data_IF_407857519070
#
_entry.id   IF_407857519070
#
_cell.length_a   1.000
_cell.length_b   1.000
_cell.length_c   1.000
_cell.angle_alpha   90.00
_cell.angle_beta   90.00
_cell.angle_gamma   90.00
#
_symmetry.space_group_name_H-M   'P 1'
#
loop_
_entity.id
_entity.type
_entity.pdbx_description
1 polymer ?
#
# COMPACT_ATOMS: atom_id res chain seq x y z
N UNK A 1 15.59 52.23 1.68
CA UNK A 1 14.03 50.66 1.73
C UNK A 1 15.13 49.55 1.70
N UNK A 2 15.18 49.03 2.99
CA UNK A 2 15.94 47.75 3.09
C UNK A 2 14.72 47.03 4.37
N UNK A 3 14.28 45.72 3.80
CA UNK A 3 13.72 44.70 4.87
C UNK A 3 14.13 43.47 5.09
N UNK A 4 14.68 43.10 5.98
CA UNK A 4 15.31 42.08 6.70
C UNK A 4 14.90 41.11 6.81
N UNK A 5 14.89 40.12 6.72
CA UNK A 5 14.58 38.64 6.73
C UNK A 5 13.95 38.43 8.38
N UNK A 6 13.40 38.19 8.54
CA UNK A 6 12.44 37.93 9.66
C UNK A 6 11.71 36.35 10.25
N UNK A 7 13.18 35.46 10.31
CA UNK A 7 12.55 34.64 11.50
C UNK A 7 11.46 33.60 11.35
N UNK A 8 11.89 32.17 11.21
CA UNK A 8 10.71 31.22 10.69
C UNK A 8 11.03 30.51 12.08
N UNK A 9 11.25 30.73 13.20
CA UNK A 9 10.99 30.23 14.78
C UNK A 9 10.44 30.37 15.61
N UNK A 10 8.85 31.13 15.34
CA UNK A 10 8.49 31.36 15.93
C UNK A 10 6.71 30.66 15.94
N UNK A 11 6.89 29.40 16.69
CA UNK A 11 5.36 28.74 16.86
C UNK A 11 4.68 29.40 17.79
N UNK A 12 3.68 29.71 17.37
CA UNK A 12 2.68 30.95 18.35
C UNK A 12 1.87 30.44 19.43
N UNK A 13 1.84 28.84 19.81
CA UNK A 13 1.14 28.36 20.45
C UNK A 13 1.33 27.36 21.28
N UNK A 14 2.71 27.56 22.52
CA UNK A 14 3.40 26.40 23.53
C UNK A 14 2.49 25.79 24.07
N UNK A 15 1.21 25.61 24.49
CA UNK A 15 0.07 25.05 25.12
C UNK A 15 -0.53 24.12 24.68
N UNK A 16 -0.22 23.46 23.65
CA UNK A 16 -1.02 21.94 22.67
C UNK A 16 -2.03 21.87 21.97
N UNK A 17 -2.75 23.32 22.91
CA UNK A 17 -4.24 23.31 22.63
C UNK A 17 -4.85 23.27 21.15
N UNK A 18 -4.40 22.68 19.77
CA UNK A 18 -4.59 22.42 18.51
C UNK A 18 -4.15 21.33 17.72
N UNK A 19 -3.59 20.36 18.66
CA UNK A 19 -3.07 18.31 18.19
C UNK A 19 -4.27 17.91 18.82
N UNK A 20 -4.84 18.23 16.96
CA UNK A 20 -6.12 16.92 16.95
C UNK A 20 -5.53 16.05 16.87
N UNK A 21 -5.91 14.87 17.24
CA UNK A 21 -5.31 13.44 17.11
C UNK A 21 -4.87 12.95 15.05
N UNK A 22 -6.32 13.22 14.42
CA UNK A 22 -6.34 12.89 13.56
C UNK A 22 -5.46 13.64 12.43
N UNK A 23 -5.10 15.29 12.47
CA UNK A 23 -4.00 16.09 12.48
C UNK A 23 -2.72 15.59 12.32
N UNK A 24 -2.32 15.33 13.51
CA UNK A 24 -1.23 14.53 13.74
C UNK A 24 -0.89 12.75 13.09
N UNK A 25 -2.12 12.41 13.15
CA UNK A 25 -1.91 10.69 12.19
C UNK A 25 -1.48 11.30 10.62
N UNK A 26 -2.49 12.15 10.31
CA UNK A 26 -2.40 12.62 8.78
C UNK A 26 -0.87 13.45 8.25
N UNK A 27 -0.42 13.45 9.24
CA UNK A 27 1.22 14.06 9.23
C UNK A 27 1.84 13.00 9.07
N UNK A 28 1.41 11.83 10.13
CA UNK A 28 2.84 10.80 10.12
C UNK A 28 2.57 9.61 9.30
N UNK A 29 1.24 10.10 8.43
CA UNK A 29 0.90 8.99 6.98
C UNK A 29 1.23 9.78 5.97
N UNK A 30 2.13 10.69 5.88
CA UNK A 30 2.51 11.49 4.95
C UNK A 30 3.78 11.10 4.13
N UNK A 31 3.65 10.62 2.51
CA UNK A 31 4.47 9.98 2.29
C UNK A 31 5.89 10.82 2.16
N UNK A 32 7.22 10.11 2.45
CA UNK A 32 8.53 10.73 2.67
C UNK A 32 9.25 10.08 1.29
N UNK A 33 9.80 10.74 0.92
CA UNK A 33 10.97 10.59 0.45
C UNK A 33 10.83 9.56 -1.33
N UNK A 34 9.52 10.23 -1.77
CA UNK A 34 8.65 9.84 -2.35
C UNK A 34 9.59 10.06 -4.10
N UNK A 35 10.26 8.63 -4.82
CA UNK A 35 10.55 9.41 -6.32
C UNK A 35 9.45 8.67 -7.19
N UNK A 36 9.88 9.26 -8.84
CA UNK A 36 9.29 8.81 -9.70
C UNK A 36 9.88 7.22 -9.98
N UNK A 37 8.31 6.59 -10.10
CA UNK A 37 8.75 5.10 -10.45
C UNK A 37 8.75 5.09 -12.00
N UNK A 38 9.73 3.37 -12.32
CA UNK A 38 9.36 2.70 -13.51
C UNK A 38 7.14 2.79 -13.85
N UNK A 39 6.89 2.44 -14.99
CA UNK A 39 5.84 2.17 -14.81
C UNK A 39 5.77 0.30 -14.26
N UNK A 40 6.40 -0.80 -14.33
CA UNK A 40 6.31 -1.80 -14.02
C UNK A 40 6.60 -1.31 -12.05
N UNK A 41 7.17 -0.92 -11.94
CA UNK A 41 7.70 -0.57 -9.87
C UNK A 41 6.24 0.03 -9.55
N UNK A 42 5.62 1.31 -10.43
CA UNK A 42 4.11 1.98 -10.07
C UNK A 42 3.08 0.66 -9.76
N UNK A 43 2.81 -0.06 -11.06
CA UNK A 43 2.08 -0.82 -11.22
C UNK A 43 1.85 -2.16 -9.80
N UNK A 44 2.91 -2.63 -9.59
CA UNK A 44 3.56 -3.29 -8.28
C UNK A 44 3.24 -3.00 -7.07
N UNK A 45 3.68 -1.78 -7.17
CA UNK A 45 3.78 -1.08 -5.66
C UNK A 45 2.18 -0.77 -5.71
N UNK A 46 1.31 -0.20 -6.41
CA UNK A 46 -0.26 -0.23 -6.35
C UNK A 46 -1.13 -2.02 -5.85
N UNK A 47 -0.91 -2.52 -7.03
CA UNK A 47 -1.29 -3.80 -6.66
C UNK A 47 -1.26 -4.47 -5.30
N UNK A 48 0.17 -4.69 -4.59
CA UNK A 48 0.60 -4.99 -3.48
C UNK A 48 -0.09 -4.10 -2.57
N UNK A 49 -0.20 -2.95 -2.55
CA UNK A 49 -0.52 -1.77 -1.61
C UNK A 49 -2.31 -2.07 -1.76
N UNK A 50 -2.82 -2.49 -2.76
CA UNK A 50 -4.40 -2.68 -2.18
C UNK A 50 -4.35 -3.71 -2.16
N UNK A 51 -3.53 -4.86 -2.40
CA UNK A 51 -3.94 -6.63 -1.58
C UNK A 51 -3.82 -6.14 -0.40
N UNK A 52 -3.15 -5.58 0.87
CA UNK A 52 -2.77 -5.19 1.85
C UNK A 52 -3.49 -4.76 2.29
N UNK A 53 -4.37 -3.58 1.37
CA UNK A 53 -5.21 -2.30 1.88
C UNK A 53 -6.69 -3.22 2.24
N UNK A 54 -7.25 -3.91 1.07
CA UNK A 54 -7.68 -5.26 1.32
C UNK A 54 -7.88 -6.03 2.13
N UNK A 55 -6.73 -6.36 2.86
CA UNK A 55 -7.04 -7.36 4.29
C UNK A 55 -7.61 -6.14 5.45
N UNK A 56 -8.32 -7.35 6.16
CA UNK A 56 -8.64 -6.69 7.42
C UNK A 56 -7.37 -7.03 8.38
N UNK A 57 -7.15 -5.50 9.42
CA UNK A 57 -6.85 -5.55 10.25
C UNK A 57 -7.21 -4.33 11.34
N UNK A 58 -6.93 -4.31 12.60
CA UNK A 58 -7.28 -3.38 13.99
C UNK A 58 -6.47 -2.84 14.48
N UNK A 59 -5.16 -2.60 13.93
CA UNK A 59 -3.98 -1.84 14.34
C UNK A 59 -3.34 -0.62 13.51
N UNK A 60 -2.39 0.29 14.40
CA UNK A 60 -2.26 1.31 13.21
C UNK A 60 -0.87 0.75 12.58
N UNK A 61 -0.49 0.50 11.74
CA UNK A 61 0.46 0.23 11.00
C UNK A 61 1.81 1.32 11.04
N UNK A 62 3.08 0.79 10.87
CA UNK A 62 4.25 1.09 11.70
C UNK A 62 5.12 1.49 10.20
N UNK A 63 5.75 2.46 9.93
CA UNK A 63 6.79 2.27 8.70
C UNK A 63 7.67 1.25 9.44
N UNK A 64 8.65 0.60 8.42
CA UNK A 64 9.48 -0.55 8.32
C UNK A 64 8.86 -1.66 9.37
N UNK A 65 7.82 -1.58 10.13
CA UNK A 65 7.64 -2.98 10.83
C UNK A 65 7.23 -4.34 10.22
N UNK A 66 7.15 -5.12 9.98
CA UNK A 66 7.27 -6.74 9.76
C UNK A 66 5.71 -6.50 10.29
N UNK A 67 5.02 -7.20 8.96
CA UNK A 67 3.44 -7.71 9.53
C UNK A 67 3.11 -9.35 8.26
N UNK A 68 2.03 -9.70 8.68
CA UNK A 68 1.78 -11.23 7.98
C UNK A 68 0.58 -10.98 7.73
N UNK A 69 0.56 -11.29 6.18
CA UNK A 69 -0.60 -11.86 6.04
C UNK A 69 -1.38 -13.11 5.41
N UNK A 70 -2.67 -13.22 5.78
CA UNK A 70 -2.92 -14.63 5.40
C UNK A 70 -4.40 -14.80 4.79
N UNK A 71 -4.44 -16.03 4.37
CA UNK A 71 -5.74 -16.06 3.61
C UNK A 71 -6.57 -16.63 4.20
N UNK A 72 -8.35 -15.96 4.53
CA UNK A 72 -9.10 -16.60 4.85
C UNK A 72 -10.41 -16.91 4.33
N UNK A 73 -11.00 -17.72 4.62
CA UNK A 73 -12.35 -17.84 3.50
C UNK A 73 -13.27 -16.77 2.74
N UNK A 74 -13.19 -15.68 4.33
CA UNK A 74 -13.38 -14.35 3.64
C UNK A 74 -12.67 -13.82 3.17
N UNK A 75 -11.47 -13.77 2.35
CA UNK A 75 -10.47 -12.37 1.84
C UNK A 75 -9.29 -12.37 2.62
N UNK A 76 -8.84 -11.73 3.21
CA UNK A 76 -7.40 -11.41 3.27
C UNK A 76 -7.51 -10.91 4.91
N UNK A 77 -6.31 -11.09 6.00
CA UNK A 77 -6.22 -10.41 7.15
C UNK A 77 -4.38 -10.33 7.24
N UNK A 78 -4.42 -9.42 7.79
CA UNK A 78 -3.14 -8.97 7.59
C UNK A 78 -2.99 -8.67 9.65
N UNK A 79 -1.73 -9.70 10.56
CA UNK A 79 -1.37 -9.57 11.65
C UNK A 79 0.10 -9.03 11.73
N UNK A 80 0.02 -8.76 13.52
CA UNK A 80 1.26 -8.69 13.78
C UNK A 80 1.39 -10.12 14.41
N UNK A 81 1.30 -10.92 14.21
CA UNK A 81 1.66 -12.31 14.78
C UNK A 81 2.26 -13.37 13.41
N UNK A 82 3.08 -13.81 13.12
CA UNK A 82 4.05 -14.42 12.64
C UNK A 82 3.47 -16.17 12.46
N UNK A 83 3.88 -16.26 11.33
CA UNK A 83 3.02 -18.20 11.40
C UNK A 83 3.34 -19.05 12.23
N UNK A 84 4.77 -18.81 12.83
CA UNK A 84 5.24 -19.73 13.45
C UNK A 84 5.23 -19.65 14.71
N UNK A 85 4.29 -18.38 15.67
CA UNK A 85 3.66 -18.14 16.75
C UNK A 85 2.14 -18.21 17.42
N UNK A 86 1.50 -18.45 16.27
CA UNK A 86 -0.29 -19.32 16.11
C UNK A 86 0.18 -20.30 16.88
N UNK A 87 1.03 -21.23 16.62
CA UNK A 87 1.07 -22.79 17.24
C UNK A 87 0.07 -23.75 16.31
N UNK A 88 -1.20 -23.99 17.20
CA UNK A 88 -2.20 -24.82 16.49
C UNK A 88 -3.14 -23.97 15.33
N UNK A 89 -3.46 -23.10 16.01
CA UNK A 89 -4.62 -21.68 15.85
C UNK A 89 -4.38 -20.84 15.19
N UNK A 90 -3.64 -21.25 13.55
CA UNK A 90 -3.67 -19.69 12.28
C UNK A 90 -5.15 -19.29 12.05
N UNK A 91 -4.95 -18.19 11.68
CA UNK A 91 -6.05 -18.11 11.18
C UNK A 91 -6.88 -17.85 9.76
N UNK A 92 -5.43 -18.64 9.33
CA UNK A 92 -5.58 -18.98 7.86
C UNK A 92 -4.24 -19.58 7.21
N UNK A 93 -4.44 -19.43 6.02
CA UNK A 93 -2.79 -19.70 5.09
C UNK A 93 -2.35 -18.89 5.07
N UNK A 94 -0.65 -19.31 5.62
CA UNK A 94 -0.03 -18.07 5.18
C UNK A 94 0.46 -17.49 3.79
N UNK A 95 0.47 -16.36 3.57
CA UNK A 95 0.73 -15.80 2.20
C UNK A 95 1.67 -15.28 2.18
N UNK A 96 2.35 -14.08 3.13
CA UNK A 96 3.54 -12.80 2.73
C UNK A 96 4.24 -12.35 4.02
N UNK A 97 5.01 -12.18 3.97
CA UNK A 97 5.68 -11.24 4.82
C UNK A 97 5.28 -9.69 4.00
N UNK A 98 4.71 -8.88 4.91
CA UNK A 98 4.38 -7.59 4.66
C UNK A 98 5.43 -5.86 5.18
N UNK A 99 5.60 -5.30 4.70
CA UNK A 99 6.31 -3.80 5.50
C UNK A 99 5.64 -2.71 5.14
N UNK A 100 5.34 -2.00 6.00
CA UNK A 100 4.64 -0.61 5.30
C UNK A 100 6.21 0.23 5.01
N UNK A 101 6.40 1.20 3.85
CA UNK A 101 7.29 1.65 3.35
C UNK A 101 7.28 3.67 3.55
N UNK A 102 8.38 4.09 3.92
CA UNK A 102 8.56 5.21 4.12
C UNK A 102 7.79 6.34 3.32
N UNK A 103 7.35 5.90 1.81
CA UNK A 103 6.69 6.41 0.66
C UNK A 103 5.36 5.91 0.95
N UNK A 104 5.28 4.70 1.73
CA UNK A 104 3.38 4.64 1.97
C UNK A 104 2.60 3.97 1.39
N UNK A 105 3.58 3.21 0.52
CA UNK A 105 3.56 1.89 -0.68
C UNK A 105 4.05 0.75 0.24
N UNK A 106 3.46 -0.73 0.12
CA UNK A 106 3.90 -1.72 0.66
C UNK A 106 4.71 -2.47 0.08
N UNK A 107 5.84 -3.20 0.89
CA UNK A 107 6.66 -4.12 0.12
C UNK A 107 6.07 -5.83 0.81
N UNK A 108 5.85 -5.94 0.32
CA UNK A 108 5.48 -7.71 -0.28
C UNK A 108 6.33 -8.72 -0.48
N UNK A 109 6.71 -9.64 0.39
CA UNK A 109 7.33 -11.12 0.23
C UNK A 109 7.05 -12.43 0.34
N UNK A 110 6.09 -12.96 -0.86
CA UNK A 110 5.23 -14.05 -0.80
C UNK A 110 6.01 -14.79 -0.22
N UNK A 111 5.36 -15.95 0.46
CA UNK A 111 6.50 -17.55 0.99
C UNK A 111 5.70 -18.35 -0.45
N UNK A 112 6.70 -19.61 -0.46
CA UNK A 112 6.58 -20.79 -0.76
C UNK A 112 5.31 -21.09 -1.49
N UNK A 113 4.08 -21.32 -2.04
CA UNK A 113 2.42 -21.35 -1.94
C UNK A 113 2.45 -22.59 -3.07
N UNK A 114 3.36 -23.53 -2.83
CA UNK A 114 3.27 -24.43 -4.17
C UNK A 114 2.43 -25.53 -3.19
N UNK A 115 2.57 -25.48 -1.67
CA UNK A 115 1.03 -26.68 -1.30
C UNK A 115 0.16 -25.60 -0.65
N UNK A 116 -0.41 -24.65 -1.04
CA UNK A 116 -1.47 -23.84 -1.66
C UNK A 116 -2.05 -23.14 -2.49
N UNK A 117 -2.41 -23.74 -3.32
CA UNK A 117 -3.32 -23.58 -4.84
C UNK A 117 -4.28 -23.00 -4.71
N UNK A 118 -4.95 -23.28 -3.39
CA UNK A 118 -6.51 -22.03 -3.21
C UNK A 118 -5.94 -20.54 -2.90
N UNK A 119 -4.53 -20.58 -2.38
CA UNK A 119 -3.92 -19.02 -1.68
C UNK A 119 -3.84 -18.99 -3.37
N UNK A 120 -2.73 -19.66 -4.01
CA UNK A 120 -2.92 -18.83 -5.46
C UNK A 120 -3.25 -18.58 -6.76
N UNK A 121 -4.68 -19.53 -6.07
CA UNK A 121 -5.66 -19.07 -7.10
C UNK A 121 -6.72 -17.90 -7.06
N UNK A 122 -6.83 -17.26 -5.85
CA UNK A 122 -7.37 -16.49 -5.00
C UNK A 122 -6.61 -14.97 -5.05
N UNK A 123 -4.90 -15.25 -4.92
CA UNK A 123 -4.02 -14.16 -5.64
C UNK A 123 -3.87 -13.89 -7.10
N UNK A 124 -4.37 -14.88 -8.03
CA UNK A 124 -4.37 -14.79 -9.56
C UNK A 124 -5.65 -14.13 -9.46
N UNK A 125 -6.76 -14.37 -9.02
CA UNK A 125 -7.96 -13.91 -9.12
C UNK A 125 -8.16 -12.59 -8.41
N UNK A 126 -7.25 -12.05 -7.92
CA UNK A 126 -6.83 -10.52 -7.38
C UNK A 126 -6.13 -9.71 -7.99
N UNK A 127 -5.23 -9.85 -8.98
CA UNK A 127 -4.43 -9.22 -9.82
C UNK A 127 -5.45 -9.42 -11.30
N UNK A 128 -6.33 -10.23 -11.68
CA UNK A 128 -7.03 -10.17 -12.76
C UNK A 128 -7.51 -9.09 -12.73
N UNK A 129 -8.79 -9.58 -11.60
CA UNK A 129 -10.09 -7.77 -10.96
C UNK A 129 -9.04 -7.03 -10.92
N UNK A 130 -7.76 -6.52 -10.29
CA UNK A 130 -7.50 -4.89 -10.71
C UNK A 130 -6.50 -5.01 -11.52
N UNK A 131 -6.30 -5.63 -12.72
CA UNK A 131 -5.64 -5.55 -14.02
C UNK A 131 -7.32 -4.74 -14.79
N UNK A 132 -8.12 -5.83 -14.92
CA UNK A 132 -9.38 -5.89 -15.33
C UNK A 132 -9.84 -3.97 -15.04
N UNK A 133 -9.97 -3.60 -13.66
CA UNK A 133 -10.59 -2.50 -13.29
C UNK A 133 -9.54 -0.77 -13.47
N UNK A 134 -8.26 -1.31 -13.90
CA UNK A 134 -7.26 -0.72 -14.53
C UNK A 134 -7.35 0.00 -15.76
N UNK A 135 -7.95 -1.52 -16.91
CA UNK A 135 -8.22 -1.42 -18.44
C UNK A 135 -9.64 -0.48 -18.07
N UNK A 136 -10.44 -0.69 -17.42
CA UNK A 136 -11.70 0.10 -17.52
C UNK A 136 -11.87 2.24 -17.09
N UNK A 137 -10.74 2.21 -16.12
CA UNK A 137 -10.51 3.99 -15.78
C UNK A 137 -9.33 4.57 -17.51
N UNK A 138 -10.19 5.44 -17.67
CA UNK A 138 -9.17 6.51 -18.87
C UNK A 138 -8.09 7.03 -18.07
N UNK A 139 -7.83 7.47 -16.68
CA UNK A 139 -6.73 7.71 -16.24
C UNK A 139 -6.36 6.86 -14.88
N UNK A 140 -5.60 6.50 -15.04
CA UNK A 140 -4.81 5.52 -13.76
C UNK A 140 -4.62 6.41 -12.24
N UNK A 141 -3.71 7.53 -12.30
CA UNK A 141 -3.71 8.68 -11.68
C UNK A 141 -4.89 9.15 -10.91
N UNK A 142 -6.10 9.51 -11.82
CA UNK A 142 -7.16 9.80 -11.56
C UNK A 142 -8.35 9.16 -10.78
N UNK A 143 -7.72 7.85 -10.77
CA UNK A 143 -8.74 6.95 -10.39
C UNK A 143 -8.40 6.40 -8.72
N UNK A 144 -6.84 7.00 -8.39
CA UNK A 144 -6.62 6.03 -7.28
C UNK A 144 -7.58 6.29 -5.87
N UNK A 145 -7.03 5.34 -4.64
CA UNK A 145 -8.15 4.87 -4.05
C UNK A 145 -8.17 6.36 -2.69
N UNK A 146 -8.28 8.25 -3.80
CA UNK A 146 -8.15 8.75 -2.29
C UNK A 146 -9.60 8.58 -2.15
N UNK A 147 -9.67 9.02 -0.18
CA UNK A 147 -10.43 8.61 0.43
C UNK A 147 -11.50 7.73 0.41
N UNK A 148 -11.33 6.56 0.81
CA UNK A 148 -12.64 5.54 0.65
C UNK A 148 -13.33 5.30 1.81
N UNK A 149 -14.51 6.00 1.99
CA UNK A 149 -15.26 5.82 2.76
C UNK A 149 -15.61 5.70 4.02
N UNK A 150 -16.00 4.22 3.35
CA UNK A 150 -16.14 2.84 4.02
C UNK A 150 -15.08 1.44 4.55
N UNK A 151 -13.60 2.43 4.60
CA UNK A 151 -12.46 1.76 5.25
C UNK A 151 -12.71 2.14 6.97
N UNK A 152 -12.61 1.13 7.42
CA UNK A 152 -11.54 1.51 9.26
C UNK A 152 -10.90 2.15 8.87
N UNK A 153 -10.59 3.61 9.98
CA UNK A 153 -9.86 4.73 10.14
C UNK A 153 -8.28 4.88 9.51
N UNK A 154 -7.71 3.68 10.04
CA UNK A 154 -6.40 3.58 9.25
C UNK A 154 -6.33 2.99 8.36
N UNK A 155 -7.34 2.36 8.01
CA UNK A 155 -7.03 1.89 6.39
C UNK A 155 -7.77 2.90 5.16
N UNK A 156 -8.95 4.39 5.67
CA UNK A 156 -8.76 5.21 4.90
C UNK A 156 -7.51 6.46 4.87
N UNK A 157 -6.75 6.04 5.91
CA UNK A 157 -5.39 7.11 6.29
C UNK A 157 -4.44 6.38 5.04
N UNK A 158 -4.42 4.99 5.19
CA UNK A 158 -3.12 4.46 4.50
C UNK A 158 -3.71 4.30 3.01
N UNK A 159 -5.01 4.40 2.05
CA UNK A 159 -4.88 4.50 1.13
C UNK A 159 -5.19 6.09 0.74
N UNK A 160 -5.23 6.96 1.54
CA UNK A 160 -5.14 8.26 1.02
C UNK A 160 -4.20 8.48 0.83
N UNK A 161 -3.18 7.97 1.74
CA UNK A 161 -1.23 8.52 1.41
C UNK A 161 -0.97 7.47 0.64
N UNK A 162 -1.42 6.07 0.68
CA UNK A 162 -1.19 5.49 -1.15
C UNK A 162 -1.41 6.17 -2.07
N UNK A 163 -2.43 7.08 -1.98
CA UNK A 163 -2.92 7.85 -3.42
C UNK A 163 -2.16 8.72 -3.65
N UNK A 164 -1.53 9.57 -2.75
CA UNK A 164 -0.75 10.62 -2.71
C UNK A 164 0.50 10.26 -3.06
N UNK A 165 1.23 9.01 -2.67
CA UNK A 165 2.36 8.56 -3.00
C UNK A 165 2.50 7.89 -4.39
N UNK A 166 1.47 7.44 -5.28
CA UNK A 166 1.35 6.86 -6.55
C UNK A 166 1.14 8.30 -7.22
N UNK A 167 0.14 9.49 -6.94
CA UNK A 167 0.33 10.45 -7.52
C UNK A 167 1.54 11.04 -7.93
N UNK A 168 2.65 11.82 -6.86
CA UNK A 168 3.58 11.45 -6.94
C UNK A 168 4.66 11.26 -7.85
N UNK A 169 4.57 9.78 -7.49
CA UNK A 169 5.57 9.20 -8.18
C UNK A 169 5.28 8.64 -9.28
N UNK A 170 3.84 8.69 -10.05
CA UNK A 170 3.68 8.59 -11.54
C UNK A 170 4.25 8.52 -12.56
N UNK A 171 4.96 7.51 -13.47
CA UNK A 171 5.25 7.48 -14.80
C UNK A 171 4.51 8.33 -15.93
N UNK A 172 4.66 8.84 -16.70
CA UNK A 172 3.65 9.83 -17.68
C UNK A 172 3.02 8.29 -17.87
N UNK A 173 1.30 8.80 -18.24
CA UNK A 173 -0.25 8.12 -18.15
C UNK A 173 0.26 7.26 -19.66
N UNK A 174 1.33 7.73 -20.67
CA UNK A 174 1.17 7.19 -21.93
C UNK A 174 1.87 5.72 -21.58
N UNK A 175 3.13 5.75 -20.71
CA UNK A 175 4.06 4.76 -20.74
C UNK A 175 3.38 4.10 -19.73
N UNK A 176 1.83 3.89 -18.67
CA UNK A 176 1.26 3.31 -17.93
C UNK A 176 0.35 2.75 -18.70
N UNK A 177 0.06 2.97 -19.84
CA UNK A 177 -0.78 2.55 -21.30
C UNK A 177 -0.20 1.10 -21.65
N UNK A 178 0.75 1.79 -22.11
CA UNK A 178 1.74 0.51 -23.29
C UNK A 178 1.94 -0.08 -22.20
N UNK A 179 2.32 -0.35 -21.29
CA UNK A 179 2.78 -1.54 -20.56
C UNK A 179 1.19 -2.37 -20.03
N UNK A 180 0.33 -1.41 -19.54
CA UNK A 180 -0.92 -2.71 -19.44
C UNK A 180 -1.00 -3.04 -20.74
N UNK A 181 -1.35 -2.63 -21.75
CA UNK A 181 -1.61 -3.15 -23.10
C UNK A 181 -0.91 -3.94 -23.87
N UNK A 182 0.49 -4.25 -23.40
CA UNK A 182 1.59 -5.13 -23.95
C UNK A 182 1.77 -6.28 -23.15
N UNK A 183 1.02 -6.44 -21.79
CA UNK A 183 1.32 -7.15 -21.04
C UNK A 183 0.55 -8.19 -20.13
N UNK A 184 0.06 -9.34 -21.30
CA UNK A 184 -1.17 -9.83 -20.73
C UNK A 184 -0.99 -10.94 -19.24
N UNK A 185 0.08 -10.79 -18.76
CA UNK A 185 -0.05 -10.67 -17.22
C UNK A 185 1.36 -9.51 -16.48
N UNK A 186 0.94 -8.72 -15.93
CA UNK A 186 2.09 -7.54 -15.39
C UNK A 186 2.64 -8.25 -14.08
N UNK A 187 1.80 -9.06 -13.37
CA UNK A 187 1.72 -9.37 -12.01
C UNK A 187 2.33 -10.81 -11.76
N UNK A 188 2.86 -11.84 -12.77
CA UNK A 188 3.21 -12.66 -12.05
C UNK A 188 3.90 -13.11 -10.97
N UNK A 189 3.07 -12.70 -9.52
CA UNK A 189 3.88 -13.13 -8.52
C UNK A 189 5.02 -13.69 -8.03
N UNK A 190 5.57 -14.23 -9.17
CA UNK A 190 7.02 -14.96 -9.24
C UNK A 190 8.33 -14.46 -9.60
N UNK A 191 8.26 -13.13 -9.69
CA UNK A 191 9.37 -12.77 -9.98
C UNK A 191 10.14 -11.84 -9.34
N UNK A 192 11.04 -12.07 -8.08
CA UNK A 192 11.81 -11.75 -7.11
C UNK A 192 13.07 -12.54 -7.66
N UNK A 193 14.14 -11.37 -7.58
CA UNK A 193 15.32 -11.98 -8.00
C UNK A 193 15.76 -12.70 -6.87
N UNK A 194 15.63 -14.16 -7.00
CA UNK A 194 17.04 -14.47 -5.99
C UNK A 194 18.24 -14.68 -6.26
N UNK A 195 18.81 -13.74 -5.55
CA UNK A 195 20.05 -13.54 -5.26
C UNK A 195 21.16 -11.77 -4.48
#
# INVERSE_FOLDING_TARGET
>A
MHVTAANRDKNPNPQGKGNLPTLRDLGDFSAAGVRRKTPVEFFRDYCVSSLVLAARFDFRPVVGRTYYLYSREQGWMLSLVAPQEWGQNLPGDFVAACALRPDMTWEVRFDDLADAPQVTDKLQAFVDAFTSALHEQDDVAAHLPRFVAHLPYYRRLLASSLAASLDLSSPPQQALRQLLDSSAPLLRLRDAPRD
#
